data_IF_735644832463
#
_entry.id   IF_735644832463
#
_cell.length_a   1.000
_cell.length_b   1.000
_cell.length_c   1.000
_cell.angle_alpha   90.00
_cell.angle_beta   90.00
_cell.angle_gamma   90.00
#
_symmetry.space_group_name_H-M   'P 1'
#
loop_
_entity.id
_entity.type
_entity.pdbx_description
1 polymer ?
#
# COMPACT_ATOMS: atom_id res chain seq x y z
N UNK A 1 9.03 19.31 10.34
CA UNK A 1 7.42 20.98 10.69
C UNK A 1 7.38 21.36 9.80
N UNK A 2 8.14 22.14 8.63
CA UNK A 2 8.04 23.32 7.74
C UNK A 2 7.28 22.91 6.61
N UNK A 3 7.29 21.70 6.24
CA UNK A 3 7.26 20.93 5.05
C UNK A 3 4.78 21.30 5.58
N UNK A 4 4.67 20.42 6.33
CA UNK A 4 3.62 20.39 6.88
C UNK A 4 2.62 21.69 7.12
N UNK A 5 3.45 22.88 7.75
CA UNK A 5 3.17 24.09 7.59
C UNK A 5 2.63 24.68 6.53
N UNK A 6 3.54 24.50 5.71
CA UNK A 6 3.44 25.44 4.34
C UNK A 6 2.19 24.39 3.34
N UNK A 7 1.69 23.40 3.40
CA UNK A 7 1.28 22.59 2.56
C UNK A 7 -0.46 21.85 3.46
N UNK A 8 -1.40 22.69 4.41
CA UNK A 8 -1.95 22.47 5.06
C UNK A 8 -2.91 22.59 4.30
N UNK A 9 -3.27 22.87 2.78
CA UNK A 9 -4.80 23.52 2.76
C UNK A 9 -4.57 21.90 1.44
N UNK A 10 -3.43 20.90 1.34
CA UNK A 10 -3.61 19.87 0.56
C UNK A 10 -3.85 18.51 1.42
N UNK A 11 -4.62 17.78 0.89
CA UNK A 11 -5.12 16.57 1.29
C UNK A 11 -5.25 15.17 0.46
N UNK A 12 -5.67 14.19 0.99
CA UNK A 12 -5.86 13.14 -0.38
C UNK A 12 -4.33 12.79 -1.05
N UNK A 13 -5.09 12.78 -2.38
CA UNK A 13 -3.78 12.38 -3.63
C UNK A 13 -2.71 13.67 -3.49
N UNK A 14 -3.75 15.18 -3.28
CA UNK A 14 -2.59 15.79 -3.92
C UNK A 14 -1.56 15.89 -2.56
N UNK A 15 -2.00 15.98 -1.76
CA UNK A 15 -0.70 15.76 -0.46
C UNK A 15 -0.11 14.46 -0.60
N UNK A 16 -0.11 13.10 -1.23
CA UNK A 16 0.69 12.03 -1.62
C UNK A 16 1.75 12.46 -2.79
N UNK A 17 0.76 13.40 -3.98
CA UNK A 17 1.69 13.51 -4.84
C UNK A 17 2.90 14.42 -4.74
N UNK A 18 2.98 15.68 -3.46
CA UNK A 18 3.57 16.81 -2.88
C UNK A 18 4.57 16.35 -2.11
N UNK A 19 4.21 14.98 -1.34
CA UNK A 19 5.36 14.40 -0.41
C UNK A 19 6.34 13.72 -1.23
N UNK A 20 5.54 12.80 -2.16
CA UNK A 20 6.79 12.66 -3.42
C UNK A 20 7.82 13.53 -3.99
N UNK A 21 7.03 14.49 -4.49
CA UNK A 21 8.00 15.60 -5.02
C UNK A 21 9.02 16.41 -3.75
N UNK A 22 8.43 16.65 -2.59
CA UNK A 22 9.11 16.96 -1.50
C UNK A 22 10.55 16.29 -1.38
N UNK A 23 10.16 14.67 -1.23
CA UNK A 23 11.43 13.91 -1.09
C UNK A 23 12.28 13.84 -2.18
N UNK A 24 11.48 14.21 -3.46
CA UNK A 24 12.28 13.66 -4.57
C UNK A 24 12.53 12.31 -4.92
N UNK A 25 11.22 11.83 -5.02
CA UNK A 25 10.91 10.20 -4.79
C UNK A 25 10.53 10.36 -6.70
N UNK A 26 11.01 9.78 -7.38
CA UNK A 26 10.32 9.38 -8.70
C UNK A 26 9.65 7.56 -8.96
N UNK A 27 8.62 7.72 -8.71
CA UNK A 27 8.44 6.61 -8.98
C UNK A 27 8.14 6.05 -10.76
N UNK A 28 9.07 4.97 -11.08
CA UNK A 28 9.12 4.28 -12.05
C UNK A 28 8.27 3.61 -12.50
N UNK A 29 7.12 4.22 -13.39
CA UNK A 29 6.27 3.18 -14.16
C UNK A 29 6.13 3.33 -15.62
N UNK A 30 6.06 1.86 -15.91
CA UNK A 30 5.99 2.15 -17.98
C UNK A 30 4.77 2.32 -17.88
N UNK A 31 4.57 3.08 -18.85
CA UNK A 31 3.04 3.01 -19.96
C UNK A 31 2.52 1.47 -19.69
N UNK A 32 2.85 0.76 -20.49
CA UNK A 32 2.60 -0.38 -20.26
C UNK A 32 1.85 -1.41 -18.76
N UNK A 33 2.69 -0.85 -17.86
CA UNK A 33 2.12 -1.38 -16.63
C UNK A 33 1.08 -0.27 -16.31
N UNK A 34 1.02 0.73 -16.34
CA UNK A 34 -0.06 1.81 -16.03
C UNK A 34 -1.59 1.73 -17.23
N UNK A 35 -1.33 0.57 -18.11
CA UNK A 35 -2.13 -0.07 -19.10
C UNK A 35 -2.92 -1.12 -18.37
N UNK A 36 -2.21 -1.97 -17.14
CA UNK A 36 -3.29 -2.66 -16.85
C UNK A 36 -3.91 -2.27 -15.64
N UNK A 37 -3.82 -1.02 -15.47
CA UNK A 37 -4.96 -0.62 -14.49
C UNK A 37 -5.93 -0.20 -14.95
N UNK A 38 -7.34 -0.90 -15.26
CA UNK A 38 -8.88 -0.40 -15.85
C UNK A 38 -9.23 0.82 -15.14
N UNK A 39 -9.78 1.69 -16.09
CA UNK A 39 -10.23 3.26 -15.79
C UNK A 39 -11.44 2.62 -15.18
N UNK A 40 -12.29 1.51 -14.77
CA UNK A 40 -13.52 1.55 -14.35
C UNK A 40 -13.36 0.44 -13.47
N UNK A 41 -14.33 0.19 -12.84
CA UNK A 41 -15.26 -1.15 -12.09
C UNK A 41 -14.39 -1.09 -10.48
N UNK A 42 -14.96 -2.33 -10.12
CA UNK A 42 -14.11 -2.63 -8.87
C UNK A 42 -12.81 -3.39 -8.92
N UNK A 43 -11.64 -2.73 -8.34
CA UNK A 43 -10.18 -3.43 -8.06
C UNK A 43 -9.52 -4.00 -6.56
N UNK A 44 -8.94 -4.85 -6.52
CA UNK A 44 -8.04 -5.13 -5.43
C UNK A 44 -6.84 -4.93 -6.06
N UNK A 45 -5.89 -4.02 -5.75
CA UNK A 45 -4.46 -4.46 -6.05
C UNK A 45 -3.96 -4.89 -4.62
N UNK A 46 -2.74 -5.69 -5.08
CA UNK A 46 -2.12 -6.69 -3.96
C UNK A 46 -0.78 -6.26 -4.39
N UNK A 47 0.14 -5.77 -2.81
CA UNK A 47 1.73 -5.47 -3.90
C UNK A 47 2.15 -6.66 -2.56
N UNK A 48 3.57 -6.21 -2.36
CA UNK A 48 4.79 -6.64 -1.58
C UNK A 48 4.78 -5.21 -1.24
N UNK A 49 5.30 -5.43 0.29
CA UNK A 49 6.15 -4.45 1.35
C UNK A 49 7.20 -4.05 1.56
N UNK A 50 8.03 -3.59 0.70
CA UNK A 50 9.68 -3.42 1.19
C UNK A 50 9.83 -2.35 1.57
N UNK A 51 9.51 -1.13 1.91
CA UNK A 51 9.69 0.07 2.63
C UNK A 51 8.86 0.82 3.52
N UNK A 52 7.45 -0.01 3.37
CA UNK A 52 6.10 0.24 4.15
C UNK A 52 5.49 1.52 3.51
N UNK A 53 5.44 2.53 4.80
CA UNK A 53 4.73 4.35 4.73
C UNK A 53 5.17 4.55 3.04
N UNK A 54 6.31 4.94 2.49
CA UNK A 54 6.78 4.89 1.26
C UNK A 54 5.76 4.15 0.15
N UNK A 55 5.47 2.63 0.23
CA UNK A 55 5.22 1.81 -0.82
C UNK A 55 3.88 2.16 -0.90
N UNK A 56 2.74 2.44 0.03
CA UNK A 56 1.91 3.24 0.34
C UNK A 56 1.21 4.58 -0.55
N UNK A 57 2.47 5.27 -0.49
CA UNK A 57 2.00 6.43 -1.16
C UNK A 57 2.78 6.70 -2.15
N UNK A 58 3.24 5.36 -3.36
CA UNK A 58 4.22 5.05 -4.30
C UNK A 58 2.74 4.62 -4.85
N UNK A 59 1.88 3.41 -3.94
CA UNK A 59 0.52 2.84 -5.00
C UNK A 59 -0.67 3.62 -5.23
N UNK A 60 -0.34 4.82 -3.92
CA UNK A 60 -1.45 5.83 -4.51
C UNK A 60 -1.38 6.57 -5.14
N UNK A 61 -0.01 7.09 -5.51
CA UNK A 61 -0.06 7.50 -6.81
C UNK A 61 0.25 7.00 -8.15
N UNK A 62 0.87 5.68 -8.36
CA UNK A 62 0.22 4.63 -9.09
C UNK A 62 -0.72 4.78 -9.80
N UNK A 63 -1.60 4.53 -8.52
CA UNK A 63 -3.40 4.36 -9.32
C UNK A 63 -3.21 5.70 -9.61
N UNK A 64 -3.23 6.85 -9.00
CA UNK A 64 -4.48 8.03 -9.19
C UNK A 64 -3.64 8.36 -10.39
N UNK A 65 -3.00 7.80 -11.34
CA UNK A 65 -2.38 8.22 -12.91
C UNK A 65 -3.78 8.11 -13.37
N UNK A 66 -4.42 7.16 -12.93
CA UNK A 66 -5.73 6.41 -14.04
C UNK A 66 -6.91 6.83 -13.23
N UNK A 67 -6.94 6.67 -11.97
CA UNK A 67 -8.13 6.69 -11.09
C UNK A 67 -7.95 7.38 -9.83
N UNK A 68 -9.24 8.05 -9.64
CA UNK A 68 -8.89 9.07 -7.85
C UNK A 68 -9.51 8.27 -7.28
N UNK A 69 -10.04 7.13 -7.55
CA UNK A 69 -11.29 6.05 -6.57
C UNK A 69 -10.54 5.31 -5.41
N UNK A 70 -9.27 5.52 -5.25
CA UNK A 70 -8.36 4.14 -4.81
C UNK A 70 -8.51 4.79 -3.37
N UNK A 71 -8.13 3.60 -2.29
CA UNK A 71 -7.60 3.69 -0.98
C UNK A 71 -7.26 2.59 -0.63
N UNK A 72 -6.18 3.08 0.57
CA UNK A 72 -5.59 1.60 0.47
C UNK A 72 -5.65 1.51 2.31
N UNK A 73 -5.65 -0.07 2.85
CA UNK A 73 -6.13 -0.65 3.66
C UNK A 73 -4.56 -0.17 4.76
N UNK A 74 -4.56 -0.02 6.05
CA UNK A 74 -3.81 0.51 6.68
C UNK A 74 -3.29 0.08 8.38
N UNK A 75 -2.50 -0.06 8.71
CA UNK A 75 -2.49 0.29 10.16
C UNK A 75 -3.31 1.25 10.80
N UNK A 76 -4.02 0.87 11.68
CA UNK A 76 -4.96 2.19 12.17
C UNK A 76 -3.74 3.25 12.92
N UNK A 77 -2.50 3.00 13.49
CA UNK A 77 -1.70 4.30 13.49
C UNK A 77 -1.47 5.52 12.29
N UNK A 78 -1.57 4.90 11.25
CA UNK A 78 -1.19 5.42 10.07
C UNK A 78 -2.68 7.04 9.98
N UNK A 79 -3.99 6.22 10.41
CA UNK A 79 -5.33 6.76 10.26
C UNK A 79 -5.35 8.62 10.75
N UNK A 80 -4.00 8.66 11.47
CA UNK A 80 -4.26 9.98 12.44
C UNK A 80 -3.47 10.69 11.77
N UNK A 81 -2.83 10.40 10.28
CA UNK A 81 -2.03 11.00 9.32
C UNK A 81 -3.64 12.09 8.68
N UNK A 82 -3.78 13.25 9.41
CA UNK A 82 -4.96 14.00 8.82
C UNK A 82 -5.38 14.19 7.47
N UNK A 83 -4.11 14.63 7.22
CA UNK A 83 -3.95 15.14 5.26
C UNK A 83 -4.22 13.68 4.40
N UNK A 84 -4.08 12.72 4.64
CA UNK A 84 -4.17 11.52 3.92
C UNK A 84 -5.29 10.49 4.44
N UNK A 85 -6.17 10.76 5.66
CA UNK A 85 -6.92 9.82 6.62
C UNK A 85 -7.91 9.90 5.22
N UNK A 86 -8.83 10.92 4.51
CA UNK A 86 -9.34 10.49 3.09
C UNK A 86 -8.97 8.97 2.55
N UNK A 87 -7.79 8.60 2.28
CA UNK A 87 -7.60 8.09 1.34
C UNK A 87 -7.17 6.43 2.08
N UNK A 88 -7.12 6.23 3.66
CA UNK A 88 -6.71 5.33 4.28
C UNK A 88 -8.25 4.18 4.63
N UNK A 89 -8.35 2.86 4.78
CA UNK A 89 -8.96 1.81 5.87
C UNK A 89 -8.15 1.51 6.43
N UNK A 90 -8.53 1.88 7.91
CA UNK A 90 -7.52 1.50 8.94
C UNK A 90 -8.25 -0.26 9.42
N UNK A 91 -6.81 -1.04 9.92
CA UNK A 91 -7.55 -1.83 10.40
C UNK A 91 -6.74 -2.36 11.08
N UNK A 92 -6.85 -3.08 12.46
CA UNK A 92 -5.85 -3.54 13.27
C UNK A 92 -5.16 -5.07 13.83
N UNK A 93 -4.49 -4.80 13.11
CA UNK A 93 -3.03 -6.05 12.82
C UNK A 93 -2.84 -6.84 14.14
N UNK A 94 -3.03 -6.45 15.24
CA UNK A 94 -2.65 -6.47 16.82
C UNK A 94 -3.23 -8.09 17.15
N UNK A 95 -4.67 -7.88 16.46
CA UNK A 95 -6.13 -9.14 17.22
C UNK A 95 -5.93 -9.82 16.38
N UNK A 96 -5.15 -10.10 14.98
CA UNK A 96 -5.83 -11.09 13.84
C UNK A 96 -7.26 -11.14 13.38
N UNK A 97 -7.74 -10.20 14.07
CA UNK A 97 -9.30 -10.10 12.81
C UNK A 97 -9.21 -8.55 12.47
N UNK A 98 -9.55 -8.29 11.37
CA UNK A 98 -10.45 -7.14 10.39
C UNK A 98 -11.92 -6.79 11.46
N UNK A 99 -11.51 -5.60 12.15
CA UNK A 99 -12.94 -4.85 12.57
C UNK A 99 -14.14 -5.08 11.77
N UNK A 100 -15.16 -5.19 12.13
CA UNK A 100 -16.55 -5.47 11.22
C UNK A 100 -16.85 -4.02 10.30
N UNK A 101 -16.27 -3.01 10.76
CA UNK A 101 -16.65 -1.56 10.45
C UNK A 101 -15.58 -1.77 9.66
N UNK A 102 -14.11 -1.92 9.59
CA UNK A 102 -13.36 -1.91 8.33
C UNK A 102 -13.52 -2.67 7.11
N UNK A 103 -14.17 -3.98 7.42
CA UNK A 103 -14.37 -4.87 6.69
C UNK A 103 -16.03 -4.40 5.64
N UNK A 104 -16.71 -3.55 6.24
CA UNK A 104 -18.14 -2.80 5.73
C UNK A 104 -18.21 -1.33 4.96
N UNK A 105 -16.38 -0.85 5.37
CA UNK A 105 -15.93 0.14 4.86
C UNK A 105 -15.71 -0.47 3.14
N UNK A 106 -14.59 -1.20 3.37
CA UNK A 106 -13.95 -1.79 2.38
C UNK A 106 -14.64 -2.54 1.45
N UNK A 107 -15.90 -3.42 1.27
CA UNK A 107 -16.93 -3.85 0.84
C UNK A 107 -17.94 -2.45 0.07
N UNK A 108 -17.98 -1.77 0.40
CA UNK A 108 -18.80 -0.44 0.19
C UNK A 108 -17.61 0.13 -0.99
N UNK A 109 -16.85 0.28 -0.46
CA UNK A 109 -15.84 1.02 -0.98
C UNK A 109 -15.75 0.12 -2.79
N UNK A 110 -15.61 -0.88 -2.49
CA UNK A 110 -15.22 -2.02 -4.05
C UNK A 110 -16.95 -1.92 -4.37
N UNK A 111 -18.00 -1.92 -3.90
CA UNK A 111 -19.12 -2.01 -4.02
C UNK A 111 -19.57 -0.83 -5.32
N UNK A 112 -19.02 0.30 -4.90
CA UNK A 112 -18.90 1.54 -5.21
C UNK A 112 -17.98 2.08 -6.50
N UNK A 113 -17.48 0.77 -6.84
CA UNK A 113 -16.29 0.37 -8.08
C UNK A 113 -14.73 1.03 -8.17
N UNK A 114 -14.76 1.19 -6.19
CA UNK A 114 -13.94 1.80 -6.69
C UNK A 114 -12.26 1.11 -6.38
N UNK A 115 -11.33 1.13 -5.78
CA UNK A 115 -9.91 0.81 -5.86
C UNK A 115 -9.53 0.30 -4.15
N UNK A 116 -9.28 -0.66 -3.82
CA UNK A 116 -8.73 -1.06 -2.88
C UNK A 116 -6.80 -1.28 -3.07
N UNK A 117 -6.15 -1.07 -2.39
CA UNK A 117 -5.19 -1.47 -2.24
C UNK A 117 -4.72 -2.40 -1.02
N UNK A 118 -4.13 -3.48 -1.15
CA UNK A 118 -3.56 -4.09 0.29
C UNK A 118 -2.24 -4.73 0.12
N UNK A 119 -1.74 -4.71 1.08
CA UNK A 119 -0.21 -5.27 1.67
C UNK A 119 -0.54 -6.43 2.47
N UNK A 120 -0.54 -7.85 1.98
CA UNK A 120 -1.41 -8.76 2.44
C UNK A 120 -0.17 -9.37 3.26
N UNK A 121 1.11 -8.81 3.40
CA UNK A 121 1.91 -9.78 4.65
C UNK A 121 1.65 -9.29 6.33
N UNK A 122 0.88 -7.84 6.07
CA UNK A 122 0.78 -7.24 7.30
C UNK A 122 1.77 -6.45 7.76
N UNK A 123 3.21 -6.59 7.51
CA UNK A 123 4.02 -6.16 7.95
C UNK A 123 5.22 -5.43 6.30
N UNK A 124 6.40 -5.43 6.78
CA UNK A 124 7.61 -4.93 6.18
C UNK A 124 8.20 -5.83 5.74
N UNK A 125 8.81 -6.55 4.08
CA UNK A 125 9.62 -7.14 4.51
C UNK A 125 10.69 -7.35 5.20
N UNK A 126 11.29 -8.44 5.39
CA UNK A 126 12.59 -8.87 6.34
C UNK A 126 13.41 -9.99 5.83
N UNK A 127 14.60 -10.03 6.21
CA UNK A 127 15.65 -10.57 5.96
C UNK A 127 15.13 -12.35 5.61
N UNK A 128 15.55 -13.27 5.02
CA UNK A 128 15.60 -14.57 5.06
C UNK A 128 16.42 -14.72 4.58
N UNK A 129 16.56 -16.50 4.77
CA UNK A 129 17.78 -17.20 4.12
C UNK A 129 17.75 -17.15 3.14
N UNK A 130 16.92 -16.82 1.76
CA UNK A 130 16.52 -16.89 0.57
C UNK A 130 16.28 -15.32 0.09
N UNK A 131 17.20 -14.20 0.93
CA UNK A 131 17.15 -12.82 0.66
C UNK A 131 15.96 -12.00 1.43
N UNK A 132 15.55 -10.71 0.97
CA UNK A 132 14.41 -9.95 1.35
C UNK A 132 13.11 -10.06 1.10
N UNK A 133 12.18 -10.81 1.85
CA UNK A 133 10.84 -11.46 1.35
C UNK A 133 10.05 -10.99 2.59
N UNK A 134 8.87 -10.71 1.97
CA UNK A 134 7.64 -10.69 3.09
C UNK A 134 7.56 -11.98 3.32
N UNK A 135 6.96 -11.88 4.68
CA UNK A 135 5.99 -12.93 5.57
C UNK A 135 4.89 -13.33 4.59
N UNK A 136 4.73 -14.68 5.04
CA UNK A 136 3.51 -15.31 4.62
C UNK A 136 2.03 -14.25 4.14
N UNK A 137 1.71 -13.94 3.22
CA UNK A 137 0.41 -13.24 2.47
C UNK A 137 -0.62 -14.11 3.33
N UNK A 138 -1.32 -13.14 4.14
CA UNK A 138 -3.02 -13.20 4.82
C UNK A 138 -4.04 -13.48 4.00
N UNK A 139 -4.48 -14.15 3.76
CA UNK A 139 -5.96 -15.02 2.95
C UNK A 139 -7.03 -13.56 2.94
N UNK A 140 -7.06 -12.68 3.83
CA UNK A 140 -8.10 -11.51 3.59
C UNK A 140 -8.44 -11.28 2.91
N UNK A 141 -7.30 -11.08 1.71
CA UNK A 141 -7.85 -9.96 0.11
C UNK A 141 -8.44 -10.98 -0.54
N UNK A 142 -8.44 -12.17 -1.00
CA UNK A 142 -8.84 -13.09 -1.62
C UNK A 142 -10.42 -13.79 -0.73
N UNK A 143 -10.31 -13.65 0.32
CA UNK A 143 -11.79 -13.66 0.81
C UNK A 143 -13.03 -12.61 0.22
N UNK A 144 -12.50 -11.81 0.56
CA UNK A 144 -12.94 -9.77 -0.21
C UNK A 144 -13.46 -10.12 -1.53
N UNK A 145 -12.00 -10.46 -2.08
CA UNK A 145 -12.04 -10.67 -3.88
C UNK A 145 -13.46 -11.67 -3.99
N UNK A 146 -13.33 -13.06 -3.57
CA UNK A 146 -14.77 -13.97 -3.90
C UNK A 146 -15.58 -13.53 -3.22
N UNK A 147 -16.03 -13.45 -2.01
CA UNK A 147 -16.84 -12.82 -1.87
C UNK A 147 -17.91 -11.49 -2.73
N UNK A 148 -17.01 -10.45 -3.40
CA UNK A 148 -18.02 -9.82 -4.20
C UNK A 148 -17.86 -10.14 -5.58
N UNK A 149 -16.64 -10.92 -6.29
CA UNK A 149 -16.23 -11.52 -6.86
C UNK A 149 -15.38 -10.02 -8.20
N UNK A 150 -14.60 -9.54 -7.14
CA UNK A 150 -13.48 -8.20 -8.01
C UNK A 150 -12.29 -9.15 -8.21
N UNK A 151 -11.82 -8.59 -9.33
CA UNK A 151 -10.64 -8.64 -9.99
C UNK A 151 -9.32 -8.32 -8.83
N UNK A 152 -8.21 -9.06 -9.24
CA UNK A 152 -7.41 -8.76 -8.51
C UNK A 152 -5.93 -8.40 -9.08
N UNK A 153 -4.99 -7.51 -9.07
CA UNK A 153 -4.16 -6.70 -9.93
C UNK A 153 -2.94 -6.95 -9.16
N UNK A 154 -1.63 -7.61 -9.08
CA UNK A 154 -0.89 -7.92 -8.64
C UNK A 154 0.39 -6.71 -9.25
N UNK A 155 0.85 -6.43 -7.85
CA UNK A 155 1.98 -5.03 -8.13
C UNK A 155 3.02 -5.59 -7.60
N UNK A 156 4.61 -5.28 -8.19
CA UNK A 156 5.95 -5.12 -7.31
C UNK A 156 6.29 -3.98 -7.00
N UNK A 157 7.02 -3.76 -5.83
CA UNK A 157 7.46 -2.76 -5.76
C UNK A 157 8.69 -2.80 -5.46
N UNK A 158 9.89 -2.81 -6.37
CA UNK A 158 11.16 -2.74 -6.47
C UNK A 158 12.13 -2.04 -5.63
N UNK A 159 12.12 -2.32 -3.85
CA UNK A 159 12.82 -1.40 -3.01
C UNK A 159 13.40 -2.81 -2.11
N UNK A 160 14.01 -2.08 -1.17
CA UNK A 160 14.33 -2.30 -0.11
C UNK A 160 15.15 -1.77 1.06
N UNK A 161 14.35 -1.83 2.42
CA UNK A 161 15.25 -0.78 3.47
C UNK A 161 16.90 -0.61 3.77
N UNK A 162 17.39 -0.33 4.67
CA UNK A 162 19.14 -0.32 4.73
C UNK A 162 18.93 -1.17 5.79
N UNK A 163 20.28 -1.90 6.10
CA UNK A 163 20.77 -2.70 6.69
C UNK A 163 20.88 -2.68 8.40
N UNK A 164 21.00 -1.64 8.86
CA UNK A 164 20.67 -0.38 9.79
C UNK A 164 19.14 -1.02 10.14
N UNK A 165 17.78 -0.72 9.08
CA UNK A 165 16.95 -0.73 9.59
C UNK A 165 16.65 -2.57 9.93
N UNK A 166 17.14 -3.18 9.05
CA UNK A 166 17.00 -4.52 8.94
C UNK A 166 17.91 -4.85 10.66
N UNK A 167 18.57 -4.71 11.27
CA UNK A 167 19.31 -5.28 12.52
C UNK A 167 18.50 -4.10 13.04
N UNK A 168 17.82 -3.34 13.20
CA UNK A 168 16.74 -2.62 14.48
C UNK A 168 15.27 -3.98 14.76
N UNK A 169 14.92 -4.44 13.53
CA UNK A 169 14.32 -5.32 13.55
C UNK A 169 14.05 -6.49 14.28
N UNK A 170 15.45 -6.99 14.65
CA UNK A 170 16.15 -7.77 15.73
C UNK A 170 16.10 -7.24 17.04
N UNK A 171 15.72 -6.07 17.71
CA UNK A 171 16.40 -5.79 18.52
C UNK A 171 14.84 -5.46 19.40
N UNK A 172 13.69 -4.48 18.09
CA UNK A 172 12.23 -4.29 19.20
C UNK A 172 11.52 -3.83 17.44
N UNK A 173 10.05 -4.23 17.86
CA UNK A 173 8.97 -3.91 17.00
C UNK A 173 8.93 -2.20 16.43
N UNK A 174 8.56 -1.90 17.81
CA UNK A 174 8.40 -0.52 18.59
C UNK A 174 9.64 0.42 17.87
N UNK A 175 11.25 0.43 17.99
CA UNK A 175 12.06 0.58 17.23
C UNK A 175 11.85 0.87 15.57
N UNK A 176 11.76 -0.21 15.31
CA UNK A 176 11.12 -0.47 13.52
C UNK A 176 10.95 0.33 13.27
N UNK A 177 9.32 0.50 13.54
CA UNK A 177 8.07 1.20 13.31
C UNK A 177 8.60 2.79 13.14
N UNK A 178 9.37 3.38 14.43
CA UNK A 178 9.83 4.48 14.17
C UNK A 178 11.49 4.69 13.25
N UNK A 179 11.64 3.51 13.12
CA UNK A 179 12.66 3.88 11.98
C UNK A 179 12.25 4.34 10.61
N UNK A 180 11.10 3.53 10.55
CA UNK A 180 10.26 3.43 8.86
C UNK A 180 10.35 4.73 7.99
N UNK A 181 9.72 6.20 9.25
CA UNK A 181 10.03 7.26 9.04
C UNK A 181 11.14 8.09 8.68
N UNK A 182 12.19 7.44 9.11
CA UNK A 182 13.50 7.77 8.62
C UNK A 182 13.88 6.89 7.60
N UNK A 183 13.66 5.83 7.31
CA UNK A 183 13.98 5.34 6.15
C UNK A 183 13.26 6.09 4.55
N UNK A 184 11.91 6.83 4.84
CA UNK A 184 11.34 7.15 3.72
C UNK A 184 11.97 8.65 3.68
N UNK A 185 12.55 8.93 4.74
CA UNK A 185 13.99 10.64 4.87
C UNK A 185 14.70 10.40 4.02
N UNK A 186 15.52 9.19 4.15
CA UNK A 186 16.53 8.46 3.69
C UNK A 186 16.84 7.99 1.98
N UNK A 187 15.81 7.85 1.79
CA UNK A 187 15.20 7.30 0.41
C UNK A 187 15.13 8.77 -0.21
N UNK A 188 15.13 9.96 -0.08
CA UNK A 188 15.34 11.48 -0.98
C UNK A 188 16.00 10.90 -2.23
N UNK A 189 15.55 11.63 -3.72
CA UNK A 189 16.65 11.87 -4.57
C UNK A 189 16.64 10.34 -4.66
N UNK A 190 15.67 9.31 -4.55
CA UNK A 190 15.95 7.83 -5.36
C UNK A 190 14.59 8.04 -6.44
N UNK A 191 14.81 6.91 -7.03
CA UNK A 191 13.70 5.72 -7.93
C UNK A 191 13.06 4.95 -7.14
N UNK A 192 11.78 4.54 -7.33
CA UNK A 192 11.06 3.77 -6.85
C UNK A 192 10.39 3.36 -8.23
N UNK A 193 11.05 1.76 -8.91
CA UNK A 193 10.36 0.92 -9.58
C UNK A 193 9.41 0.25 -9.44
N UNK A 194 8.23 0.36 -9.80
CA UNK A 194 7.12 -0.22 -9.90
C UNK A 194 6.18 -1.17 -10.91
N UNK A 195 6.13 -2.27 -10.73
CA UNK A 195 6.00 -3.24 -12.33
C UNK A 195 4.12 -3.85 -11.96
N UNK A 196 3.82 -3.80 -12.58
CA UNK A 196 2.39 -3.55 -12.74
C UNK A 196 1.97 -4.79 -13.17
N UNK A 197 1.59 -6.15 -12.56
CA UNK A 197 0.64 -7.22 -13.46
C UNK A 197 -0.21 -7.61 -14.15
N UNK A 198 -0.40 -8.47 -15.05
CA UNK A 198 -1.78 -8.52 -15.75
C UNK A 198 -2.97 -8.59 -14.39
N UNK A 199 -3.88 -8.05 -15.27
CA UNK A 199 -5.47 -8.43 -13.70
C UNK A 199 -5.75 -9.81 -13.89
N UNK A 200 -5.78 -10.31 -13.13
CA UNK A 200 -6.73 -11.91 -12.20
C UNK A 200 -8.07 -11.54 -12.18
N UNK A 201 -8.54 -12.12 -13.11
CA UNK A 201 -10.01 -12.25 -13.47
C UNK A 201 -10.59 -12.93 -12.09
N UNK A 202 -11.53 -12.71 -11.49
CA UNK A 202 -12.29 -13.36 -10.51
C UNK A 202 -12.55 -15.16 -11.15
N UNK A 203 -12.13 -15.83 -10.80
CA UNK A 203 -12.81 -17.41 -11.42
C UNK A 203 -13.09 -18.06 -10.48
N UNK A 204 -14.28 -18.79 -10.20
CA UNK A 204 -14.53 -19.82 -9.00
C UNK A 204 -13.52 -20.90 -9.07
N UNK A 205 -12.21 -20.66 -9.41
CA UNK A 205 -11.08 -21.62 -8.64
C UNK A 205 -10.30 -21.24 -7.54
N UNK A 206 -10.51 -19.82 -6.76
CA UNK A 206 -10.51 -19.32 -5.89
C UNK A 206 -11.13 -19.51 -4.62
N UNK A 207 -12.26 -20.06 -4.68
CA UNK A 207 -13.33 -20.50 -3.84
C UNK A 207 -12.62 -21.77 -3.21
N UNK A 208 -11.58 -22.76 -3.89
CA UNK A 208 -11.50 -23.83 -3.41
C UNK A 208 -10.82 -24.06 -2.72
N UNK A 209 -10.12 -23.03 -1.77
CA UNK A 209 -8.69 -22.60 -0.70
C UNK A 209 -8.88 -22.34 0.59
#
# INVERSE_FOLDING_TARGET
>A
QQFAASHRHLKGLDMVEQVLEHLDILCTISARDLEQIPEHGPLIVIANHPTGTLDGLALLYAVSRVRRDVKVVTNRMLSHLEPLSSLFIPVDNMGGRTAKASLVQMEQHLQNAGVLIFFPAGEVSRPTRKGIRDKKWHPGFIKLASKLRVPLLPVHIQAHNSLLFYASTLVSPTVSLLLLMQQMFRRRHSQLPIKIGQQIAWNDRFSST
#
